data_IF_851082248309
#
_entry.id   IF_851082248309
#
_cell.length_a   1.000
_cell.length_b   1.000
_cell.length_c   1.000
_cell.angle_alpha   90.00
_cell.angle_beta   90.00
_cell.angle_gamma   90.00
#
_symmetry.space_group_name_H-M   'P 1'
#
loop_
_entity.id
_entity.type
_entity.pdbx_description
1 polymer ?
#
# COMPACT_ATOMS: atom_id res chain seq x y z
N UNK A 1 -13.66 2.00 -10.32
CA UNK A 1 -13.93 2.94 -9.49
C UNK A 1 -13.03 3.87 -9.10
N UNK A 2 -12.47 5.21 -9.79
CA UNK A 2 -11.89 5.75 -9.25
C UNK A 2 -11.62 6.74 -8.28
N UNK A 3 -10.70 6.28 -7.11
CA UNK A 3 -10.30 6.75 -5.94
C UNK A 3 -9.44 8.02 -6.18
N UNK A 4 -9.79 8.98 -5.63
CA UNK A 4 -9.18 10.74 -5.18
C UNK A 4 -8.06 10.26 -4.80
N UNK A 5 -6.89 10.29 -5.42
CA UNK A 5 -5.62 10.56 -4.91
C UNK A 5 -5.31 11.64 -3.61
N UNK A 6 -6.64 12.76 -3.39
CA UNK A 6 -6.34 13.37 -2.36
C UNK A 6 -6.93 13.08 -0.93
N UNK A 7 -7.54 11.78 -1.31
CA UNK A 7 -9.00 11.00 -0.14
C UNK A 7 -8.03 10.64 0.71
N UNK A 8 -8.15 11.16 2.25
CA UNK A 8 -7.21 10.50 3.68
C UNK A 8 -7.78 9.60 3.90
N UNK A 9 -6.94 8.33 4.37
CA UNK A 9 -7.93 7.17 4.83
C UNK A 9 -7.08 6.78 5.55
N UNK A 10 -7.84 6.73 7.12
CA UNK A 10 -7.45 6.23 8.15
C UNK A 10 -7.13 5.21 8.34
N UNK A 11 -6.21 4.56 8.72
CA UNK A 11 -5.71 3.15 8.81
C UNK A 11 -6.16 2.56 9.91
N UNK A 12 -6.85 1.05 10.11
CA UNK A 12 -6.93 0.31 11.15
C UNK A 12 -6.02 -0.65 11.17
N UNK A 13 -6.52 -1.89 12.37
CA UNK A 13 -5.78 -3.04 12.79
C UNK A 13 -6.12 -4.25 11.72
N UNK A 14 -7.21 -3.87 10.87
CA UNK A 14 -7.71 -3.79 9.92
C UNK A 14 -7.09 -4.10 7.93
N UNK A 15 -7.02 -4.57 7.27
CA UNK A 15 -6.46 -4.39 6.06
C UNK A 15 -7.44 -3.14 5.54
N UNK A 16 -7.09 -1.91 5.13
CA UNK A 16 -7.73 -1.04 4.86
C UNK A 16 -6.99 -0.63 3.37
N UNK A 17 -8.36 -0.79 1.65
CA UNK A 17 -7.59 -0.61 0.71
C UNK A 17 -7.49 0.50 0.47
N UNK A 18 -6.79 1.36 -0.27
CA UNK A 18 -6.29 2.90 -0.25
C UNK A 18 -6.48 3.04 -1.84
N UNK A 19 -5.71 2.88 -2.35
CA UNK A 19 -6.20 2.91 -4.01
C UNK A 19 -6.74 1.35 -4.93
N UNK A 20 -7.07 1.42 -6.19
CA UNK A 20 -6.91 0.19 -6.81
C UNK A 20 -6.97 0.29 -8.04
N UNK A 21 -6.26 -0.13 -9.09
CA UNK A 21 -6.45 -0.50 -10.69
C UNK A 21 -6.84 -1.70 -11.14
N UNK A 22 -8.14 -1.62 -11.96
CA UNK A 22 -8.10 -3.02 -12.74
C UNK A 22 -7.01 -2.88 -13.74
N UNK A 23 -6.35 -4.28 -14.04
CA UNK A 23 -5.18 -4.53 -15.46
C UNK A 23 -5.98 -5.88 -16.02
N UNK A 24 -5.78 -5.65 -17.20
CA UNK A 24 -6.13 -6.85 -18.06
C UNK A 24 -5.13 -7.91 -18.17
N UNK A 25 -5.42 -9.39 -18.87
CA UNK A 25 -4.39 -10.24 -18.93
C UNK A 25 -3.19 -9.98 -19.28
N UNK A 26 -2.39 -10.40 -19.03
CA UNK A 26 -0.66 -10.08 -19.13
C UNK A 26 0.19 -9.85 -18.08
N UNK A 27 1.58 -9.54 -18.74
CA UNK A 27 2.41 -9.15 -17.85
C UNK A 27 2.79 -7.66 -17.10
N UNK A 28 2.88 -7.45 -16.06
CA UNK A 28 2.94 -6.13 -15.55
C UNK A 28 4.18 -5.83 -14.22
N UNK A 29 4.78 -4.67 -14.71
CA UNK A 29 5.49 -3.75 -13.53
C UNK A 29 4.98 -2.95 -12.60
N UNK A 30 4.07 -3.51 -11.32
CA UNK A 30 3.20 -2.73 -11.01
C UNK A 30 4.13 -2.18 -9.68
N UNK A 31 4.01 -0.35 -9.72
CA UNK A 31 4.55 0.05 -8.25
C UNK A 31 3.28 0.92 -7.60
N UNK A 32 3.61 0.92 -6.44
CA UNK A 32 2.73 1.94 -5.63
C UNK A 32 3.28 2.55 -4.50
N UNK A 33 3.08 3.62 -4.02
CA UNK A 33 3.17 4.53 -3.17
C UNK A 33 2.38 5.19 -2.14
N UNK A 34 2.27 5.12 -1.02
CA UNK A 34 1.33 5.92 0.41
C UNK A 34 2.47 6.43 0.90
N UNK A 35 1.95 8.05 0.91
CA UNK A 35 2.59 8.97 2.28
C UNK A 35 1.64 8.33 3.51
N UNK A 36 2.34 7.72 4.73
CA UNK A 36 1.93 7.70 6.02
C UNK A 36 2.22 8.90 6.50
N UNK A 37 0.76 9.15 7.41
CA UNK A 37 1.42 9.91 8.29
C UNK A 37 0.38 9.16 9.87
N UNK A 38 1.41 9.37 11.16
CA UNK A 38 1.21 8.82 12.37
C UNK A 38 1.29 10.20 12.99
N UNK A 39 0.03 9.82 14.03
CA UNK A 39 -0.08 10.75 15.06
C UNK A 39 0.16 9.68 16.36
N UNK A 40 1.17 9.92 17.20
CA UNK A 40 1.45 9.63 18.06
C UNK A 40 2.31 10.55 19.43
N UNK A 41 1.86 9.94 20.68
CA UNK A 41 2.70 10.78 22.11
C UNK A 41 4.11 10.34 21.71
N UNK A 42 4.81 11.35 22.99
CA UNK A 42 6.05 11.02 23.11
C UNK A 42 6.12 9.25 23.85
N UNK A 43 6.93 8.18 23.03
CA UNK A 43 7.01 6.91 23.86
C UNK A 43 6.52 5.92 22.97
N UNK A 44 5.17 6.98 22.29
CA UNK A 44 4.34 6.01 21.51
C UNK A 44 5.51 5.56 20.07
N UNK A 45 5.25 4.21 19.82
CA UNK A 45 5.54 3.01 19.09
C UNK A 45 4.86 2.72 17.60
N UNK A 46 4.86 3.27 16.54
CA UNK A 46 3.77 2.93 15.42
C UNK A 46 4.10 1.79 14.67
N UNK A 47 3.93 0.99 13.89
CA UNK A 47 4.64 0.52 12.89
C UNK A 47 2.88 0.52 11.80
N UNK A 48 3.41 0.92 10.49
CA UNK A 48 2.40 0.71 9.49
C UNK A 48 2.65 -0.29 8.77
N UNK A 49 2.48 -0.90 7.47
CA UNK A 49 2.62 -1.73 6.51
C UNK A 49 1.47 -1.14 5.19
N UNK A 50 2.41 -0.92 4.32
CA UNK A 50 1.77 -0.95 2.99
C UNK A 50 2.07 -2.34 2.07
N UNK A 51 0.82 -2.58 0.91
CA UNK A 51 1.24 -3.87 0.36
C UNK A 51 -0.02 -3.93 -0.71
N UNK A 52 0.49 -4.47 -1.88
CA UNK A 52 -0.04 -4.83 -3.30
C UNK A 52 -0.42 -6.41 -2.88
N UNK A 53 -1.80 -6.38 -3.76
CA UNK A 53 -2.41 -7.23 -3.43
C UNK A 53 -3.45 -7.62 -4.51
N UNK A 54 -3.68 -9.13 -5.42
CA UNK A 54 -4.30 -9.16 -5.86
C UNK A 54 -6.19 -9.29 -6.16
N UNK A 55 -6.32 -8.83 -4.54
CA UNK A 55 -7.75 -9.53 -3.48
C UNK A 55 -8.11 -7.81 -3.09
N UNK A 56 -9.44 -7.54 -3.39
CA UNK A 56 -10.28 -6.52 -2.87
C UNK A 56 -10.88 -7.03 -1.01
N UNK A 57 -10.10 -8.39 -0.57
CA UNK A 57 -10.31 -8.41 0.73
C UNK A 57 -9.22 -9.30 0.99
N UNK A 58 -8.47 -8.60 1.88
CA UNK A 58 -6.97 -10.23 2.23
C UNK A 58 -7.53 -10.93 3.28
N UNK A 59 -7.66 -11.97 3.32
CA UNK A 59 -8.33 -13.02 3.85
C UNK A 59 -6.89 -13.86 4.35
N UNK A 60 -5.78 -14.07 4.34
CA UNK A 60 -4.06 -14.14 4.37
C UNK A 60 -2.87 -13.35 4.17
N UNK A 61 -2.02 -14.25 4.28
CA UNK A 61 -0.43 -13.26 4.20
C UNK A 61 -0.16 -14.02 2.23
N UNK A 62 -0.65 -14.98 2.55
CA UNK A 62 0.01 -15.72 0.48
C UNK A 62 -0.42 -15.17 -0.53
N UNK A 63 -1.66 -13.81 -0.62
CA UNK A 63 -1.92 -13.21 -1.73
C UNK A 63 -1.25 -11.75 -1.40
N UNK A 64 0.05 -11.56 -1.00
CA UNK A 64 0.67 -10.51 -0.98
C UNK A 64 2.07 -10.46 -1.85
N UNK A 65 1.62 -9.43 -2.93
CA UNK A 65 2.58 -9.26 -3.75
C UNK A 65 3.78 -8.98 -3.28
N UNK A 66 3.92 -7.68 -2.68
CA UNK A 66 5.05 -6.99 -1.48
C UNK A 66 4.46 -6.40 -0.20
N UNK A 67 5.28 -6.52 0.49
CA UNK A 67 5.24 -5.76 1.88
C UNK A 67 6.13 -4.82 1.99
N UNK A 68 5.71 -3.60 2.36
CA UNK A 68 6.71 -2.66 3.06
C UNK A 68 6.37 -2.14 4.52
N UNK A 69 7.42 -2.01 5.32
CA UNK A 69 7.20 -1.68 6.97
C UNK A 69 8.03 -0.40 7.00
N UNK A 70 6.87 0.20 7.77
CA UNK A 70 7.43 1.42 8.66
C UNK A 70 7.55 1.49 9.97
N UNK A 71 8.32 1.97 10.62
CA UNK A 71 8.53 2.10 12.08
C UNK A 71 8.42 3.55 12.12
N UNK A 72 7.79 4.09 13.44
CA UNK A 72 7.65 5.15 13.83
C UNK A 72 7.44 5.23 14.95
N UNK A 73 8.77 6.41 15.34
CA UNK A 73 9.30 6.55 16.77
C UNK A 73 9.02 7.70 17.16
N UNK A 74 7.89 8.20 17.83
CA UNK A 74 7.54 9.65 17.92
C UNK A 74 8.65 10.15 19.26
N UNK A 75 9.42 10.60 18.49
CA UNK A 75 10.73 12.00 19.55
C UNK A 75 9.60 13.02 20.06
N UNK A 76 8.64 13.27 19.97
CA UNK A 76 8.42 14.66 20.29
C UNK A 76 6.82 14.29 20.42
N UNK A 77 6.14 15.51 19.97
CA UNK A 77 4.33 15.89 19.46
C UNK A 77 4.63 16.60 18.16
N UNK A 78 4.10 15.77 17.84
CA UNK A 78 3.56 15.92 15.96
C UNK A 78 3.19 15.29 15.11
N UNK A 79 2.96 15.18 14.11
CA UNK A 79 2.40 14.16 12.97
C UNK A 79 3.67 13.79 11.93
N UNK A 80 4.38 12.48 11.69
CA UNK A 80 5.64 12.29 11.45
C UNK A 80 5.08 11.51 10.29
N UNK A 81 5.50 11.91 8.98
CA UNK A 81 5.28 11.57 7.79
C UNK A 81 6.69 11.01 7.27
N UNK A 82 6.13 10.00 6.45
CA UNK A 82 7.29 9.00 5.43
C UNK A 82 6.10 8.74 4.64
N UNK A 83 6.67 8.67 2.85
CA UNK A 83 6.36 7.62 2.00
C UNK A 83 6.97 5.93 1.89
N UNK A 84 5.90 5.32 1.40
CA UNK A 84 5.86 3.63 1.78
C UNK A 84 5.97 3.75 -0.33
N UNK A 85 7.21 3.15 -0.84
CA UNK A 85 6.86 2.72 -1.92
C UNK A 85 6.52 1.20 -1.70
N UNK A 86 5.99 0.51 -3.07
CA UNK A 86 5.88 -0.97 -2.95
C UNK A 86 5.81 -1.39 -4.60
N UNK A 87 6.41 -2.29 -4.76
CA UNK A 87 6.10 -2.75 -5.94
C UNK A 87 5.92 -4.21 -6.24
N UNK A 88 5.85 -4.73 -7.43
CA UNK A 88 5.73 -6.11 -7.39
C UNK A 88 5.75 -6.37 -9.25
N UNK A 89 6.55 -7.33 -9.26
CA UNK A 89 6.53 -8.19 -10.88
C UNK A 89 4.83 -8.89 -11.21
N UNK A 90 4.44 -9.09 -12.10
CA UNK A 90 2.86 -10.20 -11.81
C UNK A 90 2.61 -10.44 -13.26
N UNK A 91 2.47 -12.00 -13.04
CA UNK A 91 1.86 -11.91 -14.45
C UNK A 91 0.37 -12.60 -14.11
N UNK A 92 -0.83 -12.11 -14.80
CA UNK A 92 -2.24 -12.06 -14.35
C UNK A 92 -2.87 -12.87 -15.60
N UNK A 93 -3.81 -13.79 -15.61
CA UNK A 93 -4.00 -14.63 -16.42
C UNK A 93 -5.72 -14.14 -16.56
N UNK A 94 -6.15 -13.30 -15.84
CA UNK A 94 -7.73 -13.10 -16.28
C UNK A 94 -7.58 -11.01 -15.84
N UNK A 95 -8.86 -10.59 -15.68
CA UNK A 95 -8.72 -8.95 -15.36
C UNK A 95 -8.60 -9.12 -14.00
N UNK A 96 -8.06 -8.57 -13.66
CA UNK A 96 -7.62 -8.50 -12.27
C UNK A 96 -7.27 -7.22 -11.55
N UNK A 97 -7.99 -6.88 -10.41
CA UNK A 97 -7.93 -5.37 -9.63
C UNK A 97 -6.58 -5.84 -8.75
N UNK A 98 -5.73 -4.95 -8.77
CA UNK A 98 -4.50 -4.93 -8.24
C UNK A 98 -4.79 -3.81 -6.92
N UNK A 99 -4.27 -3.63 -5.53
CA UNK A 99 -4.93 -2.84 -4.62
C UNK A 99 -3.72 -2.58 -3.83
N UNK A 100 -3.06 -1.28 -3.86
CA UNK A 100 -2.55 -0.38 -2.66
C UNK A 100 -3.35 -0.71 -1.57
N UNK A 101 -3.26 -1.52 -0.62
CA UNK A 101 -3.55 -1.76 0.92
C UNK A 101 -2.41 -0.94 1.72
N UNK A 102 -2.80 -0.31 3.20
CA UNK A 102 -1.86 -0.23 4.46
C UNK A 102 -2.79 -0.73 5.59
N UNK A 103 -2.10 -0.69 6.45
CA UNK A 103 -2.55 -0.96 8.09
C UNK A 103 -1.83 -1.11 9.05
N UNK A 104 -2.49 -0.42 10.06
CA UNK A 104 -1.46 0.11 11.42
C UNK A 104 -0.92 -1.73 12.37
N UNK A 105 0.00 -1.82 12.48
CA UNK A 105 -0.03 -2.55 13.02
C UNK A 105 0.80 -2.18 14.41
N UNK A 106 0.50 -2.95 15.48
CA UNK A 106 0.26 -2.40 16.89
C UNK A 106 -0.98 -1.57 17.92
N UNK A 107 -0.76 -1.13 19.40
CA UNK A 107 -1.70 -0.49 19.41
C UNK A 107 -1.59 1.09 19.79
N UNK A 108 -0.67 1.62 20.07
CA UNK A 108 -0.54 2.49 20.29
C UNK A 108 -0.48 3.65 18.96
N UNK A 109 -0.83 4.67 19.44
CA UNK A 109 -0.97 5.82 18.37
C UNK A 109 -2.48 5.73 17.07
N UNK A 110 -2.33 6.54 16.13
CA UNK A 110 -3.02 6.52 15.41
C UNK A 110 -2.52 6.87 13.61
N UNK A 111 -3.09 6.45 12.25
CA UNK A 111 -2.15 6.45 10.93
C UNK A 111 -3.28 6.56 10.46
N UNK A 112 -2.85 7.49 9.36
CA UNK A 112 -3.35 7.93 7.97
C UNK A 112 -2.59 7.58 6.88
N UNK A 113 -3.02 6.84 5.53
CA UNK A 113 -2.61 6.94 4.32
C UNK A 113 -3.24 8.14 3.48
N UNK A 114 -1.89 8.75 3.01
CA UNK A 114 -2.52 10.24 2.37
C UNK A 114 -1.46 9.88 1.16
N UNK A 115 -2.04 10.36 -0.12
CA UNK A 115 -1.42 10.93 -1.44
C UNK A 115 -0.71 9.69 -2.20
N UNK A 116 -1.93 8.84 -2.22
CA UNK A 116 -1.76 7.22 -2.41
C UNK A 116 -1.99 7.15 -4.07
N UNK A 117 -0.94 6.39 -4.54
CA UNK A 117 -0.76 6.30 -6.04
C UNK A 117 -0.40 5.10 -6.22
N UNK A 118 -0.90 4.46 -7.61
CA UNK A 118 -0.96 3.07 -8.23
C UNK A 118 -0.42 2.99 -9.07
N UNK A 119 0.18 2.36 -10.38
CA UNK A 119 0.78 2.65 -11.77
C UNK A 119 1.16 1.44 -12.17
N UNK A 120 0.99 0.63 -12.59
CA UNK A 120 1.32 -0.41 -13.81
C UNK A 120 1.70 -0.08 -15.35
N UNK A 121 3.06 -0.68 -15.13
CA UNK A 121 3.58 -0.87 -16.69
C UNK A 121 3.28 -1.81 -17.17
N UNK A 122 2.83 -2.45 -18.09
CA UNK A 122 2.63 -3.56 -19.34
C UNK A 122 3.91 -3.85 -19.37
N UNK A 123 4.50 -5.23 -19.22
CA UNK A 123 5.59 -5.86 -19.76
C UNK A 123 5.38 -6.57 -21.14
N UNK A 124 5.71 -5.90 -22.16
CA UNK A 124 5.73 -7.07 -23.47
C UNK A 124 6.78 -7.94 -23.65
N UNK A 125 6.46 -9.13 -24.24
CA UNK A 125 7.90 -9.92 -24.42
C UNK A 125 8.82 -8.83 -24.99
N UNK A 126 10.04 -8.78 -24.38
CA UNK A 126 11.18 -8.26 -24.73
C UNK A 126 11.70 -9.43 -25.44
N UNK A 127 12.13 -9.29 -26.93
CA UNK A 127 12.65 -10.40 -27.72
C UNK A 127 14.34 -9.76 -27.41
N UNK A 128 15.19 -10.10 -26.85
CA UNK A 128 16.37 -9.56 -26.85
C UNK A 128 16.87 -10.75 -27.35
N UNK A 129 17.46 -10.21 -28.63
CA UNK A 129 17.50 -11.05 -29.98
C UNK A 129 19.36 -10.24 -30.28
#
# INVERSE_FOLDING_TARGET
MSIDPSATVSLQTTPTAVVAVTLPTGEYIVSGKSTVRYFGNIDDEGTVVCYLTPEATITGTDDILDWSHLKFTSTGTGAEQTTVPVMAAISITADTTITLGCLQQGSTGSSQALYAYLTAIRVGDLDVQ
#
